data_IF_671783430831
#
_entry.id   IF_671783430831
#
_cell.length_a   1.000
_cell.length_b   1.000
_cell.length_c   1.000
_cell.angle_alpha   90.00
_cell.angle_beta   90.00
_cell.angle_gamma   90.00
#
_symmetry.space_group_name_H-M   'P 1'
#
loop_
_entity.id
_entity.type
_entity.pdbx_description
1 polymer ?
#
# COMPACT_ATOMS: atom_id res chain seq x y z
N UNK A 1 -34.15 -14.97 -42.55
CA UNK A 1 -34.07 -14.31 -40.80
C UNK A 1 -32.65 -14.48 -41.01
N UNK A 2 -32.56 -15.98 -40.39
CA UNK A 2 -31.00 -16.40 -40.21
C UNK A 2 -29.84 -17.07 -40.68
N UNK A 3 -30.00 -17.25 -41.79
CA UNK A 3 -28.96 -17.28 -42.82
C UNK A 3 -28.55 -15.93 -43.35
N UNK A 4 -29.21 -14.89 -43.37
CA UNK A 4 -28.53 -13.93 -43.67
C UNK A 4 -27.81 -12.76 -42.56
N UNK A 5 -28.38 -13.26 -41.16
CA UNK A 5 -27.29 -12.62 -40.67
C UNK A 5 -25.73 -13.68 -39.77
N UNK A 6 -26.33 -14.96 -39.95
CA UNK A 6 -24.83 -15.74 -40.32
C UNK A 6 -24.10 -15.74 -41.46
N UNK A 7 -24.40 -15.00 -42.49
CA UNK A 7 -23.63 -14.55 -43.44
C UNK A 7 -22.33 -13.35 -43.09
N UNK A 8 -23.98 -12.07 -43.04
CA UNK A 8 -23.21 -10.34 -41.93
C UNK A 8 -22.06 -10.99 -41.29
N UNK A 9 -22.48 -11.87 -39.87
CA UNK A 9 -21.51 -12.27 -39.02
C UNK A 9 -20.41 -13.02 -39.88
N UNK A 10 -20.09 -13.93 -40.46
CA UNK A 10 -18.93 -14.90 -41.05
C UNK A 10 -18.14 -13.37 -41.58
N UNK A 11 -18.85 -12.56 -42.23
CA UNK A 11 -17.90 -11.51 -43.08
C UNK A 11 -17.01 -10.36 -41.89
N UNK A 12 -17.74 -10.15 -40.88
CA UNK A 12 -17.63 -9.45 -39.48
C UNK A 12 -16.41 -10.34 -38.86
N UNK A 13 -16.48 -11.53 -38.75
CA UNK A 13 -15.59 -12.49 -37.97
C UNK A 13 -14.13 -12.28 -38.91
N UNK A 14 -14.25 -12.74 -40.31
CA UNK A 14 -13.31 -12.62 -41.09
C UNK A 14 -11.82 -11.35 -41.15
N UNK A 15 -12.78 -10.33 -40.22
CA UNK A 15 -11.92 -8.99 -40.47
C UNK A 15 -11.40 -8.75 -38.99
N UNK A 16 -12.29 -8.78 -37.76
CA UNK A 16 -11.63 -9.19 -36.59
C UNK A 16 -12.53 -10.30 -35.79
N UNK A 17 -11.81 -11.18 -35.77
CA UNK A 17 -12.19 -12.58 -35.10
C UNK A 17 -12.17 -12.57 -33.38
N UNK A 18 -11.58 -12.09 -32.57
CA UNK A 18 -11.36 -11.44 -31.65
C UNK A 18 -11.11 -9.88 -30.79
N UNK A 19 -11.68 -9.50 -30.23
CA UNK A 19 -11.16 -8.65 -28.96
C UNK A 19 -9.71 -8.19 -29.08
N UNK A 20 -9.45 -6.74 -29.86
CA UNK A 20 -7.56 -6.55 -29.32
C UNK A 20 -7.42 -6.90 -28.30
N UNK A 21 -6.23 -7.50 -27.33
CA UNK A 21 -6.01 -8.31 -26.38
C UNK A 21 -5.14 -7.37 -26.00
N UNK A 22 -4.54 -6.02 -26.69
CA UNK A 22 -3.78 -4.81 -25.53
C UNK A 22 -4.34 -3.33 -26.27
N UNK A 23 -5.36 -2.59 -25.54
CA UNK A 23 -5.56 -1.17 -25.76
C UNK A 23 -4.41 -0.25 -26.13
N UNK A 24 -4.52 0.56 -27.51
CA UNK A 24 -3.64 1.53 -27.85
C UNK A 24 -2.66 2.11 -26.54
N UNK A 25 -1.28 2.22 -26.78
CA UNK A 25 -1.04 2.82 -25.92
C UNK A 25 -1.16 4.39 -25.44
N UNK A 26 -2.15 5.38 -26.28
CA UNK A 26 -2.49 6.19 -26.07
C UNK A 26 -4.02 6.47 -25.95
N UNK A 27 -4.53 4.86 -25.62
CA UNK A 27 -6.14 5.06 -25.36
C UNK A 27 -6.14 5.28 -24.09
N UNK A 28 -6.89 6.22 -23.07
CA UNK A 28 -6.95 5.86 -21.70
C UNK A 28 -7.47 4.59 -21.48
N UNK A 29 -6.45 4.25 -20.16
CA UNK A 29 -6.71 2.60 -19.52
C UNK A 29 -7.63 3.04 -18.34
N UNK A 30 -8.47 2.23 -18.12
CA UNK A 30 -9.41 2.45 -17.19
C UNK A 30 -9.05 0.90 -16.46
N UNK A 31 -8.56 1.55 -15.17
CA UNK A 31 -8.27 0.27 -14.24
C UNK A 31 -8.88 0.48 -12.77
N UNK A 32 -9.96 -0.46 -12.68
CA UNK A 32 -11.02 -1.07 -11.63
C UNK A 32 -9.84 -1.87 -10.37
N UNK A 33 -10.19 -1.28 -9.16
CA UNK A 33 -9.62 -1.86 -7.92
C UNK A 33 -10.91 -1.24 -7.07
N UNK A 34 -10.82 -2.31 -6.06
CA UNK A 34 -11.81 -2.30 -5.07
C UNK A 34 -10.90 -2.19 -3.72
N UNK A 35 -11.59 -1.47 -2.78
CA UNK A 35 -10.99 -0.95 -1.67
C UNK A 35 -11.98 -0.99 -0.72
N UNK A 36 -11.33 -1.48 0.78
CA UNK A 36 -12.93 -1.77 1.74
C UNK A 36 -13.27 -0.20 1.82
N UNK A 37 -14.38 -0.28 2.39
CA UNK A 37 -15.35 1.05 2.48
C UNK A 37 -14.76 1.96 3.44
N UNK A 38 -14.55 1.40 4.92
CA UNK A 38 -13.41 1.79 6.13
C UNK A 38 -12.75 2.99 5.60
N UNK A 39 -11.84 2.59 4.48
CA UNK A 39 -10.76 3.20 3.89
C UNK A 39 -11.03 4.66 3.16
N UNK A 40 -12.16 4.91 2.57
CA UNK A 40 -12.17 5.41 1.42
C UNK A 40 -11.50 6.62 2.13
N UNK A 41 -12.38 7.16 3.39
CA UNK A 41 -12.49 8.37 3.92
C UNK A 41 -10.79 9.22 4.40
N UNK A 42 -9.75 7.51 4.27
CA UNK A 42 -8.12 7.71 4.51
C UNK A 42 -7.66 8.17 3.07
N UNK A 43 -8.06 7.38 1.90
CA UNK A 43 -7.93 7.60 0.62
C UNK A 43 -7.89 8.84 0.16
N UNK A 44 -9.74 9.69 0.67
CA UNK A 44 -9.73 10.87 0.17
C UNK A 44 -9.11 12.12 0.84
N UNK A 45 -8.67 11.83 2.23
CA UNK A 45 -8.06 12.68 3.20
C UNK A 45 -9.49 13.72 3.95
N UNK A 46 -8.72 14.74 4.26
CA UNK A 46 -9.86 15.73 4.93
C UNK A 46 -9.95 16.63 4.02
N UNK A 47 -11.06 16.95 3.64
CA UNK A 47 -11.63 17.47 2.18
C UNK A 47 -10.86 17.47 0.86
N UNK A 48 -10.33 15.54 0.45
CA UNK A 48 -10.28 15.81 -0.55
C UNK A 48 -8.74 15.55 -1.00
N UNK A 49 -8.00 16.41 -0.42
CA UNK A 49 -6.97 17.00 0.12
C UNK A 49 -5.36 15.95 -1.12
N UNK A 50 -5.50 14.70 -0.34
CA UNK A 50 -4.74 13.62 -0.49
C UNK A 50 -5.33 12.90 -2.02
N UNK A 51 -6.48 13.08 -2.46
CA UNK A 51 -6.56 12.73 -3.73
C UNK A 51 -6.11 13.45 -5.07
N UNK A 52 -6.44 14.91 -4.22
CA UNK A 52 -6.35 15.84 -5.14
C UNK A 52 -4.55 15.83 -5.42
N UNK A 53 -3.40 16.04 -4.35
CA UNK A 53 -2.82 15.54 -4.51
C UNK A 53 -1.89 14.43 -5.22
N UNK A 54 -2.43 13.39 -5.14
CA UNK A 54 -1.84 12.43 -5.99
C UNK A 54 -2.81 12.45 -7.72
N UNK A 55 -3.93 13.22 -7.86
CA UNK A 55 -4.11 13.52 -9.04
C UNK A 55 -3.26 14.54 -9.66
N UNK A 56 -2.91 15.41 -8.66
CA UNK A 56 -1.88 16.32 -9.69
C UNK A 56 -0.19 15.77 -9.92
N UNK A 57 0.09 14.80 -8.71
CA UNK A 57 1.27 14.63 -8.86
C UNK A 57 1.41 13.18 -10.13
N UNK A 58 0.27 12.29 -10.48
CA UNK A 58 0.36 11.25 -11.37
C UNK A 58 -0.64 12.03 -12.88
N UNK A 59 -1.05 12.84 -12.73
CA UNK A 59 -1.79 13.36 -13.50
C UNK A 59 -3.40 12.34 -14.38
N UNK A 60 -3.44 11.29 -13.15
CA UNK A 60 -4.74 10.27 -13.79
C UNK A 60 -6.17 10.88 -13.17
N UNK A 61 -7.27 11.25 -13.77
CA UNK A 61 -8.27 11.22 -12.81
C UNK A 61 -8.34 9.93 -12.39
N UNK A 62 -8.72 9.92 -11.01
CA UNK A 62 -9.27 8.80 -9.95
C UNK A 62 -10.51 9.26 -9.38
N UNK A 63 -11.80 8.03 -9.60
CA UNK A 63 -13.05 8.22 -9.11
C UNK A 63 -13.29 7.08 -8.27
N UNK A 64 -13.95 7.41 -6.87
CA UNK A 64 -14.28 6.46 -5.77
C UNK A 64 -15.55 6.54 -5.87
N UNK A 65 -16.74 5.05 -6.03
CA UNK A 65 -17.87 5.12 -5.62
C UNK A 65 -17.87 4.65 -3.99
N UNK A 66 -18.83 4.76 -3.64
CA UNK A 66 -19.52 4.54 -2.49
C UNK A 66 -19.41 2.70 -1.53
N UNK A 67 -19.50 2.08 -3.13
CA UNK A 67 -19.35 0.64 -2.91
C UNK A 67 -17.64 0.48 -2.45
N UNK A 68 -17.05 1.48 -2.74
CA UNK A 68 -15.28 0.87 -2.86
C UNK A 68 -14.89 0.70 -4.02
N UNK A 69 -15.03 0.65 -4.75
CA UNK A 69 -14.67 0.47 -6.17
C UNK A 69 -14.11 1.72 -6.65
N UNK A 70 -12.39 2.24 -6.82
CA UNK A 70 -11.84 3.31 -7.35
C UNK A 70 -11.36 2.78 -8.98
N UNK A 71 -11.73 4.19 -9.86
CA UNK A 71 -11.77 3.57 -10.72
C UNK A 71 -10.11 4.36 -11.25
N UNK A 72 -9.38 3.65 -11.67
CA UNK A 72 -8.36 5.01 -12.07
C UNK A 72 -7.79 5.14 -13.82
N UNK A 73 -8.35 6.52 -14.02
CA UNK A 73 -7.75 6.51 -15.71
C UNK A 73 -6.68 7.92 -15.69
N UNK A 74 -6.10 7.08 -16.60
CA UNK A 74 -4.94 7.33 -17.19
C UNK A 74 -4.44 7.20 -18.52
N UNK A 75 -4.27 8.37 -19.38
CA UNK A 75 -3.58 8.33 -20.56
C UNK A 75 -2.53 7.50 -20.76
N UNK A 76 -1.52 7.03 -19.93
CA UNK A 76 -0.62 6.76 -19.64
C UNK A 76 -0.69 5.14 -18.75
N UNK A 77 0.12 4.27 -19.19
CA UNK A 77 0.18 2.84 -18.33
C UNK A 77 0.90 3.26 -16.96
N UNK A 78 2.12 3.58 -17.09
CA UNK A 78 2.92 4.21 -16.44
C UNK A 78 2.06 5.19 -15.35
N UNK A 79 1.06 6.02 -15.63
CA UNK A 79 0.75 6.74 -14.75
C UNK A 79 -0.01 6.23 -13.89
N UNK A 80 -0.71 5.11 -14.43
CA UNK A 80 -2.04 4.69 -13.60
C UNK A 80 -1.17 3.30 -12.49
N UNK A 81 -0.04 2.99 -12.99
CA UNK A 81 0.55 2.41 -12.22
C UNK A 81 1.30 2.72 -10.61
N UNK A 82 1.80 4.00 -11.27
CA UNK A 82 2.30 4.70 -10.07
C UNK A 82 0.88 5.58 -9.19
N UNK A 83 0.01 5.73 -10.11
CA UNK A 83 -1.44 5.71 -8.87
C UNK A 83 -1.73 4.88 -8.30
N UNK A 84 -1.69 3.72 -8.84
CA UNK A 84 -1.87 2.44 -8.25
C UNK A 84 -1.40 2.27 -6.56
N UNK A 85 -0.20 2.36 -7.17
CA UNK A 85 1.28 1.57 -6.12
C UNK A 85 0.98 3.22 -5.26
N UNK A 86 0.84 3.98 -4.85
CA UNK A 86 0.55 5.28 -4.02
C UNK A 86 -0.84 4.89 -3.28
N UNK A 87 -1.91 4.47 -4.14
CA UNK A 87 -3.07 4.53 -3.04
C UNK A 87 -3.15 2.80 -2.53
N UNK A 88 -2.16 1.93 -3.62
CA UNK A 88 -2.16 0.78 -2.35
C UNK A 88 -1.24 1.21 -0.98
N UNK A 89 -0.15 1.92 -1.58
CA UNK A 89 0.68 2.13 -0.03
C UNK A 89 -0.34 2.82 1.53
N UNK A 90 -0.95 3.66 0.95
CA UNK A 90 -2.10 4.33 1.86
C UNK A 90 -3.24 3.68 2.20
N UNK A 91 -3.20 2.48 2.12
CA UNK A 91 -4.25 1.57 2.22
C UNK A 91 -4.05 0.44 2.62
N UNK A 92 -2.69 0.36 2.52
CA UNK A 92 -1.60 -0.85 2.97
C UNK A 92 -1.41 -0.89 4.58
N UNK A 93 -2.21 -1.89 5.29
CA UNK A 93 -2.47 -1.98 6.49
C UNK A 93 -1.16 -2.68 7.25
N UNK A 94 -0.56 -2.30 8.64
CA UNK A 94 0.58 -2.92 9.34
C UNK A 94 0.26 -4.40 9.19
N UNK A 95 0.29 -5.41 8.75
CA UNK A 95 -0.22 -6.94 8.76
C UNK A 95 0.39 -7.73 10.13
N UNK A 96 -0.26 -8.01 10.93
CA UNK A 96 0.27 -8.78 12.62
C UNK A 96 1.11 -10.06 11.53
N UNK A 97 2.63 -10.17 11.46
CA UNK A 97 3.02 -11.29 11.37
C UNK A 97 4.27 -10.51 10.09
N UNK A 98 4.10 -9.65 9.62
CA UNK A 98 4.72 -8.92 8.64
C UNK A 98 5.74 -8.39 8.56
N UNK A 99 7.27 -8.56 8.32
CA UNK A 99 8.09 -7.70 8.46
C UNK A 99 8.35 -6.85 7.98
N UNK A 100 8.80 -5.88 8.71
CA UNK A 100 8.99 -4.06 7.67
C UNK A 100 10.32 -3.65 7.79
N UNK A 101 10.42 -2.74 7.29
CA UNK A 101 12.05 -1.94 7.21
C UNK A 101 11.49 -0.73 7.93
N UNK A 102 11.55 -0.18 8.98
CA UNK A 102 11.38 1.02 10.18
C UNK A 102 12.64 2.04 10.31
N UNK A 103 12.19 2.95 10.55
CA UNK A 103 13.34 4.26 10.28
C UNK A 103 12.88 4.61 12.44
N UNK A 104 13.94 4.59 13.02
CA UNK A 104 13.52 4.79 14.26
C UNK A 104 13.42 6.34 14.60
N UNK A 105 12.26 6.84 15.09
CA UNK A 105 12.45 8.23 15.51
C UNK A 105 12.14 9.19 16.55
N UNK A 106 12.38 7.83 17.44
CA UNK A 106 12.51 8.45 18.93
C UNK A 106 12.41 6.74 19.88
N UNK A 107 13.81 7.66 21.12
CA UNK A 107 14.42 6.13 21.69
C UNK A 107 13.82 6.66 23.27
N UNK A 108 13.17 5.76 24.03
CA UNK A 108 12.90 5.91 25.32
C UNK A 108 13.74 4.60 26.01
N UNK A 109 13.58 4.62 27.85
CA UNK A 109 14.26 4.19 28.51
C UNK A 109 13.60 2.55 28.13
N UNK A 110 12.33 2.24 27.96
CA UNK A 110 12.06 1.05 28.05
C UNK A 110 11.67 0.43 26.85
N UNK A 111 11.67 1.45 25.65
CA UNK A 111 11.84 0.53 23.76
C UNK A 111 11.76 1.79 23.11
N UNK A 112 11.94 1.66 21.79
CA UNK A 112 12.01 2.31 20.66
C UNK A 112 11.09 3.07 19.51
N UNK A 113 10.52 4.00 19.32
CA UNK A 113 9.72 4.12 18.48
C UNK A 113 10.42 4.25 16.92
N UNK A 114 9.51 3.16 15.97
CA UNK A 114 10.03 2.94 14.95
C UNK A 114 8.72 3.09 13.71
N UNK A 115 9.11 3.95 12.81
CA UNK A 115 8.03 4.32 11.55
C UNK A 115 8.23 3.19 11.04
N UNK A 116 6.87 2.72 10.73
CA UNK A 116 7.19 1.16 9.83
C UNK A 116 6.38 1.81 8.60
N UNK A 117 5.65 2.53 8.23
CA UNK A 117 4.60 3.19 7.36
C UNK A 117 5.07 4.43 7.38
N UNK A 118 5.82 5.32 6.67
CA UNK A 118 6.47 6.95 6.52
C UNK A 118 5.37 7.09 6.55
N UNK A 119 4.44 8.66 7.31
CA UNK A 119 3.61 9.25 6.90
C UNK A 119 3.34 10.24 5.92
N UNK A 120 3.13 9.35 4.53
CA UNK A 120 3.14 10.55 3.57
C UNK A 120 1.50 10.57 3.35
N UNK A 121 1.34 12.09 3.05
CA UNK A 121 0.79 12.54 2.36
C UNK A 121 -0.51 12.73 3.42
N UNK A 122 -0.55 13.49 4.68
CA UNK A 122 -1.48 13.09 5.70
C UNK A 122 -2.70 12.43 6.26
N UNK A 123 -2.00 11.18 6.22
CA UNK A 123 -2.26 9.83 7.29
C UNK A 123 -1.14 10.20 8.27
N UNK A 124 -1.86 9.59 9.20
CA UNK A 124 -1.02 9.42 10.89
C UNK A 124 -0.10 8.27 10.43
N UNK A 125 1.37 8.86 10.26
CA UNK A 125 1.96 7.82 9.95
C UNK A 125 2.18 6.81 10.91
N UNK A 126 2.43 5.29 10.61
CA UNK A 126 1.99 4.22 11.67
C UNK A 126 3.37 4.08 12.81
N UNK A 127 3.29 4.71 13.62
CA UNK A 127 4.67 3.88 14.27
C UNK A 127 3.97 3.30 15.44
N UNK A 128 5.48 1.90 15.48
CA UNK A 128 5.50 1.47 16.49
C UNK A 128 6.05 1.11 17.50
N UNK A 129 5.92 0.22 18.48
CA UNK A 129 7.01 0.27 19.81
C UNK A 129 7.46 -0.87 19.90
N UNK A 130 9.18 -0.85 20.07
CA UNK A 130 9.75 -1.87 20.29
C UNK A 130 9.89 -2.03 21.56
N UNK A 131 9.46 -3.15 22.33
CA UNK A 131 10.18 -3.14 23.95
C UNK A 131 11.61 -3.23 23.97
N UNK A 132 11.87 -3.09 25.39
CA UNK A 132 13.63 -3.54 25.38
C UNK A 132 13.88 -4.60 25.11
N UNK A 133 12.80 -5.89 25.69
CA UNK A 133 13.09 -7.41 25.66
C UNK A 133 12.64 -7.59 24.23
N UNK A 134 12.55 -7.46 23.23
CA UNK A 134 12.07 -7.52 21.96
C UNK A 134 13.46 -6.84 20.60
N UNK A 135 14.15 -5.73 21.46
CA UNK A 135 15.39 -5.62 20.59
C UNK A 135 16.46 -6.72 20.17
N UNK A 136 17.19 -8.11 21.21
CA UNK A 136 17.73 -8.53 20.70
C UNK A 136 17.32 -9.50 21.72
N UNK A 137 18.09 -10.79 21.48
CA UNK A 137 18.22 -12.25 22.01
C UNK A 137 18.98 -12.21 23.54
N UNK A 138 19.96 -11.45 23.55
CA UNK A 138 20.72 -11.13 24.65
C UNK A 138 20.16 -9.67 25.33
N UNK A 139 20.89 -9.81 26.69
CA UNK A 139 20.26 -9.01 27.90
C UNK A 139 20.74 -7.62 27.51
N UNK A 140 19.76 -6.61 26.78
CA UNK A 140 20.49 -5.49 26.69
C UNK A 140 19.51 -4.31 27.61
N UNK A 141 20.75 -3.66 28.31
CA UNK A 141 20.51 -2.65 29.73
C UNK A 141 20.04 -1.06 29.39
N UNK A 142 20.47 -0.97 27.77
CA UNK A 142 19.93 0.35 27.19
C UNK A 142 19.73 0.18 26.27
N UNK A 143 18.40 0.23 25.49
CA UNK A 143 17.96 0.92 24.24
C UNK A 143 18.60 1.72 23.18
N UNK A 144 19.47 2.59 23.67
CA UNK A 144 20.78 3.15 22.69
C UNK A 144 21.89 2.40 22.05
N UNK A 145 22.51 1.28 23.13
CA UNK A 145 23.43 0.40 22.70
C UNK A 145 23.03 -0.41 21.41
N UNK A 146 21.78 -0.32 21.01
CA UNK A 146 21.73 -1.11 19.84
C UNK A 146 20.69 -0.74 18.60
N UNK A 147 20.43 0.83 19.05
CA UNK A 147 19.66 1.55 17.67
C UNK A 147 20.04 3.10 18.47
N UNK A 148 20.18 3.61 17.19
CA UNK A 148 20.36 5.26 17.05
C UNK A 148 19.03 4.93 16.49
N UNK A 149 18.66 7.06 16.46
CA UNK A 149 17.56 7.71 16.28
C UNK A 149 18.22 8.16 14.60
N UNK A 150 17.55 7.68 13.49
CA UNK A 150 17.17 6.98 12.38
C UNK A 150 17.98 6.24 11.35
N UNK A 151 18.20 5.33 12.48
CA UNK A 151 18.83 3.70 12.62
C UNK A 151 17.23 2.96 11.65
N UNK A 152 17.52 2.38 10.75
CA UNK A 152 16.78 1.54 9.47
C UNK A 152 16.95 -0.19 10.34
N UNK A 153 15.68 -0.30 11.05
CA UNK A 153 15.72 -1.53 11.30
C UNK A 153 14.89 -2.42 10.94
N UNK A 154 14.75 -4.12 10.49
CA UNK A 154 13.43 -4.67 10.36
C UNK A 154 12.78 -5.44 11.33
N UNK A 155 11.55 -4.60 11.08
CA UNK A 155 10.88 -5.18 12.70
C UNK A 155 9.77 -6.08 11.90
N UNK A 156 9.26 -6.61 12.96
CA UNK A 156 8.10 -7.41 12.79
C UNK A 156 6.55 -7.30 13.73
N UNK A 157 5.40 -7.26 12.88
CA UNK A 157 4.38 -6.79 13.85
C UNK A 157 4.13 -7.94 14.62
N UNK A 158 3.96 -7.61 15.86
CA UNK A 158 3.51 -8.99 16.67
C UNK A 158 2.59 -8.81 17.27
N UNK A 159 1.58 -7.64 17.55
CA UNK A 159 0.17 -7.30 17.76
C UNK A 159 0.03 -5.82 17.68
N UNK A 160 -1.24 -5.63 17.20
CA UNK A 160 -1.93 -4.36 17.18
C UNK A 160 -2.78 -4.48 18.50
N UNK A 161 -2.67 -3.39 19.18
CA UNK A 161 -3.69 -3.53 20.45
C UNK A 161 -4.97 -2.14 19.42
N UNK A 162 -6.01 -2.58 20.40
CA UNK A 162 -7.13 -1.81 19.73
C UNK A 162 -7.54 -0.21 19.43
N UNK A 163 -5.98 0.35 19.98
CA UNK A 163 -6.25 1.94 20.06
C UNK A 163 -5.17 2.42 18.50
N UNK A 164 -4.86 1.20 17.81
CA UNK A 164 -4.02 1.17 16.37
C UNK A 164 -2.80 1.21 16.71
N UNK A 165 -2.42 1.20 18.18
CA UNK A 165 -0.25 1.11 18.55
C UNK A 165 -0.16 -0.23 18.66
N UNK A 166 0.64 -0.30 17.07
CA UNK A 166 1.57 -1.55 16.56
C UNK A 166 2.71 -1.76 18.18
N UNK A 167 2.48 -3.10 17.95
CA UNK A 167 3.87 -3.81 18.83
C UNK A 167 4.82 -4.70 17.58
N UNK A 168 6.04 -4.53 18.02
CA UNK A 168 7.14 -4.88 17.40
C UNK A 168 8.08 -5.88 17.68
N UNK A 169 8.49 -6.25 17.14
CA UNK A 169 9.78 -7.34 17.60
C UNK A 169 11.07 -7.53 16.41
N UNK A 170 11.95 -7.14 16.75
CA UNK A 170 13.14 -7.76 15.87
C UNK A 170 13.51 -8.95 16.30
N UNK A 171 13.35 -9.55 17.61
CA UNK A 171 13.75 -10.30 17.82
C UNK A 171 12.81 -11.56 17.16
N UNK A 172 11.70 -11.86 16.59
CA UNK A 172 11.32 -12.38 15.60
C UNK A 172 11.90 -12.74 14.04
N UNK A 173 12.67 -11.16 13.96
CA UNK A 173 13.36 -11.52 12.66
C UNK A 173 14.12 -11.90 12.84
N UNK A 174 15.53 -11.68 14.12
CA UNK A 174 16.39 -12.41 13.89
C UNK A 174 16.61 -14.11 13.50
N UNK A 175 15.17 -14.83 14.80
CA UNK A 175 14.59 -15.40 14.45
C UNK A 175 14.49 -16.59 13.43
N UNK A 176 13.46 -16.04 12.28
CA UNK A 176 13.39 -16.32 10.94
C UNK A 176 14.56 -16.36 10.62
N UNK A 177 15.49 -15.71 10.20
CA UNK A 177 16.84 -15.42 9.67
C UNK A 177 17.75 -16.85 10.06
N UNK A 178 17.57 -17.29 11.19
CA UNK A 178 18.16 -18.39 11.44
C UNK A 178 18.00 -19.78 10.90
N UNK A 179 16.79 -19.57 10.76
CA UNK A 179 15.61 -21.01 10.09
C UNK A 179 15.81 -21.07 9.08
N UNK A 180 16.23 -20.77 7.44
CA UNK A 180 16.55 -20.62 6.31
C UNK A 180 18.24 -21.65 6.75
#
# INVERSE_FOLDING_TARGET
AKEGRMFIMGKMLEAISEPNKELSPYAPRLTKMMIPTDKIREVIGPGGKVIHKIVDETGCKIDIEDDGTLYIMATDGEAAQKAKALIESIIAEVEVGKTYMGTVKRIMDFGAFVEIIPGVLGSQGKEGLVHISQLAEERVNKVKDVVDIGDQILVKVTEIDKQGRVNLSRKAVLKSAAKN
#
